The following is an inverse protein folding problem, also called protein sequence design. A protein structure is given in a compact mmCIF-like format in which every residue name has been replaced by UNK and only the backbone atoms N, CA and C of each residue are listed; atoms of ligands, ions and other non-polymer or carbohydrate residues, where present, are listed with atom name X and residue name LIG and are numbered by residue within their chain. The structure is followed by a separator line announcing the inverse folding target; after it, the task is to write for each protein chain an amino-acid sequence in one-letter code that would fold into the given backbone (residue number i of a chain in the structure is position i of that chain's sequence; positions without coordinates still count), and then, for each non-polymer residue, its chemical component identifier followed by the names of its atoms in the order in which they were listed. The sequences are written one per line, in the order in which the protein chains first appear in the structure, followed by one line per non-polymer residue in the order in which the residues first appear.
data_IF_709710618023
#
_entry.id   IF_709710618023
#
_cell.length_a   1.000
_cell.length_b   1.000
_cell.length_c   1.000
_cell.angle_alpha   90.00
_cell.angle_beta   90.00
_cell.angle_gamma   90.00
#
_symmetry.space_group_name_H-M   'P 1'
#
loop_
_entity.id
_entity.type
_entity.pdbx_description
1 polymer ?
#
# COMPACT_ATOMS: atom_id res chain seq x y z
N UNK A 1 29.98 27.15 -28.14
CA UNK A 1 30.27 26.61 -27.16
C UNK A 1 30.20 27.05 -25.76
N UNK A 2 29.09 25.68 -25.55
CA UNK A 2 28.61 25.52 -23.86
C UNK A 2 27.16 25.07 -23.30
N UNK A 3 27.05 23.65 -23.78
CA UNK A 3 26.45 23.14 -23.15
C UNK A 3 25.21 23.04 -22.29
N UNK A 4 24.01 22.82 -23.52
CA UNK A 4 22.31 23.04 -23.21
C UNK A 4 22.41 21.72 -22.45
N UNK A 5 22.73 21.93 -20.95
CA UNK A 5 22.02 20.83 -20.00
C UNK A 5 20.41 20.73 -20.41
N UNK A 6 20.57 19.54 -21.32
CA UNK A 6 19.46 18.56 -21.40
C UNK A 6 18.71 18.32 -19.83
N UNK A 7 17.98 18.77 -19.42
CA UNK A 7 17.18 17.97 -18.28
C UNK A 7 16.25 17.03 -18.44
N UNK A 8 16.70 15.92 -19.08
CA UNK A 8 15.85 14.85 -19.00
C UNK A 8 15.58 14.22 -17.50
N UNK A 9 14.34 15.40 -16.97
CA UNK A 9 13.88 14.78 -15.58
C UNK A 9 13.24 13.17 -16.46
N UNK A 10 13.91 12.30 -15.64
CA UNK A 10 13.56 10.82 -15.44
C UNK A 10 12.54 11.14 -14.89
N UNK A 11 11.00 10.88 -15.80
CA UNK A 11 9.88 10.34 -15.30
C UNK A 11 9.89 8.99 -14.68
N UNK A 12 10.64 8.75 -13.47
CA UNK A 12 10.86 7.68 -12.47
C UNK A 12 9.49 7.30 -12.40
N UNK A 13 8.93 6.14 -13.00
CA UNK A 13 7.55 5.64 -13.29
C UNK A 13 7.78 4.77 -11.31
N UNK A 14 7.04 5.16 -10.24
CA UNK A 14 6.90 4.85 -9.77
C UNK A 14 7.12 3.08 -9.12
N UNK A 15 7.11 2.36 -10.30
CA UNK A 15 6.98 1.11 -10.38
C UNK A 15 7.97 0.71 -10.63
N UNK A 16 9.21 1.86 -11.20
CA UNK A 16 10.48 1.03 -11.70
C UNK A 16 11.66 0.72 -10.28
N UNK A 17 11.23 -0.44 -9.74
CA UNK A 17 11.60 -0.54 -8.44
C UNK A 17 13.53 -1.32 -8.93
N UNK A 18 14.40 -1.16 -8.19
CA UNK A 18 15.59 -2.17 -8.90
C UNK A 18 15.28 -3.75 -8.68
N UNK A 19 15.29 -4.44 -9.77
CA UNK A 19 15.70 -5.68 -10.05
C UNK A 19 16.59 -6.88 -8.85
N UNK A 20 15.69 -7.27 -7.91
CA UNK A 20 16.45 -7.78 -6.62
C UNK A 20 16.52 -9.47 -6.92
N UNK A 21 15.93 -9.90 -8.05
CA UNK A 21 15.62 -11.43 -8.14
C UNK A 21 16.67 -12.28 -7.84
N UNK A 22 17.81 -11.85 -8.17
CA UNK A 22 19.33 -12.28 -7.71
C UNK A 22 19.85 -12.02 -6.68
N UNK A 23 19.20 -11.60 -5.64
CA UNK A 23 19.96 -11.39 -4.00
C UNK A 23 19.17 -11.64 -3.21
N UNK A 24 20.20 -11.92 -2.09
CA UNK A 24 19.56 -11.93 -0.33
C UNK A 24 18.75 -11.29 0.16
N UNK A 25 17.86 -11.49 0.77
CA UNK A 25 16.95 -10.29 1.36
C UNK A 25 18.14 -9.78 2.53
N UNK A 26 17.58 -8.45 2.67
CA UNK A 26 18.45 -7.64 3.60
C UNK A 26 18.36 -8.03 4.99
N UNK A 27 19.43 -8.27 5.64
CA UNK A 27 19.21 -8.36 7.01
C UNK A 27 18.70 -7.45 7.98
N UNK A 28 18.06 -6.78 8.85
CA UNK A 28 18.09 -6.45 10.12
C UNK A 28 17.36 -5.00 10.03
N UNK A 29 16.96 -4.60 8.07
CA UNK A 29 16.34 -3.22 7.79
C UNK A 29 15.11 -3.57 7.64
N UNK A 30 14.01 -3.27 8.02
CA UNK A 30 12.63 -3.46 7.41
C UNK A 30 12.20 -2.53 6.05
N UNK A 31 13.12 -1.39 5.86
CA UNK A 31 12.81 -0.62 5.06
C UNK A 31 13.72 -1.29 3.77
N UNK A 32 14.73 -1.61 4.40
CA UNK A 32 15.61 -1.95 3.15
C UNK A 32 14.89 -3.96 2.21
N UNK A 33 14.02 -4.65 3.44
CA UNK A 33 13.21 -5.67 3.19
C UNK A 33 12.08 -5.22 2.00
N UNK A 34 11.34 -4.06 2.70
CA UNK A 34 10.29 -3.68 1.79
C UNK A 34 11.23 -3.24 0.23
N UNK A 35 12.27 -2.35 -0.14
CA UNK A 35 12.91 -2.18 -1.15
C UNK A 35 13.13 -3.10 -1.77
N UNK A 36 13.42 -4.62 -1.55
CA UNK A 36 13.95 -5.49 -1.96
C UNK A 36 12.75 -6.58 -2.33
N UNK A 37 11.71 -6.74 -1.51
CA UNK A 37 10.55 -7.30 -1.96
C UNK A 37 9.56 -6.35 -3.26
N UNK A 38 10.02 -4.95 -3.61
CA UNK A 38 9.22 -4.34 -4.37
C UNK A 38 10.29 -4.47 -5.81
N UNK A 39 11.40 -4.39 -5.48
CA UNK A 39 12.16 -4.93 -6.68
C UNK A 39 11.91 -6.96 -7.43
N UNK A 40 11.67 -7.61 -6.52
CA UNK A 40 11.00 -8.79 -6.47
C UNK A 40 9.98 -9.42 -7.14
N UNK A 41 8.80 -8.11 -6.42
CA UNK A 41 7.37 -8.23 -7.21
C UNK A 41 7.07 -7.26 -7.72
N UNK A 42 6.73 -7.27 -9.12
CA UNK A 42 6.56 -6.07 -9.77
C UNK A 42 4.93 -5.81 -9.47
N UNK A 43 3.63 -6.51 -9.10
CA UNK A 43 2.65 -6.24 -8.66
C UNK A 43 2.26 -6.05 -7.72
N UNK A 44 3.47 -6.13 -6.62
CA UNK A 44 3.82 -5.49 -5.28
C UNK A 44 3.60 -4.06 -5.47
N UNK A 45 4.87 -3.51 -5.91
CA UNK A 45 4.91 -2.18 -6.60
C UNK A 45 3.92 -1.83 -7.14
N UNK A 46 3.35 -2.18 -8.38
CA UNK A 46 2.05 -1.86 -8.92
C UNK A 46 0.71 -1.72 -8.05
N UNK A 47 0.76 -2.61 -6.87
CA UNK A 47 -0.05 -2.10 -6.04
C UNK A 47 0.23 -1.28 -4.86
N UNK A 48 1.35 -0.93 -4.61
CA UNK A 48 1.94 0.04 -3.15
C UNK A 48 1.86 1.20 -4.08
N UNK A 49 1.55 1.40 -5.64
CA UNK A 49 1.88 2.68 -6.23
C UNK A 49 0.07 3.75 -5.99
N UNK A 50 -0.70 2.44 -5.78
CA UNK A 50 -2.05 2.77 -5.95
C UNK A 50 -2.73 3.76 -4.75
N UNK A 51 -1.39 3.33 -3.38
CA UNK A 51 -1.22 3.80 -2.32
C UNK A 51 -0.89 5.28 -2.12
N UNK A 52 -2.05 6.36 -1.60
CA UNK A 52 -1.29 7.85 -2.36
C UNK A 52 0.03 8.35 -0.79
N UNK A 53 0.88 8.22 -0.92
CA UNK A 53 2.07 8.50 -0.10
C UNK A 53 2.75 7.40 0.68
N UNK A 54 2.54 6.17 0.10
CA UNK A 54 3.04 4.79 0.45
C UNK A 54 4.38 4.82 -0.26
N UNK A 55 4.57 5.58 -1.52
CA UNK A 55 5.65 5.41 -2.62
C UNK A 55 6.07 6.83 -3.03
N UNK A 56 7.53 6.97 -2.91
CA UNK A 56 7.91 8.43 -2.99
C UNK A 56 9.24 8.62 -3.73
N UNK A 57 9.96 9.46 -4.37
CA UNK A 57 11.09 9.89 -4.63
C UNK A 57 11.59 10.62 -3.38
N UNK A 58 12.52 10.41 -2.85
CA UNK A 58 13.39 10.30 -1.71
C UNK A 58 13.83 11.70 -2.16
N UNK A 59 13.91 13.13 -1.68
CA UNK A 59 13.99 14.53 -1.80
C UNK A 59 15.95 14.26 -1.73
N UNK A 60 16.56 13.63 -0.94
CA UNK A 60 17.87 13.61 -0.75
C UNK A 60 18.79 13.15 -1.58
N UNK A 61 18.48 11.82 -2.13
CA UNK A 61 18.84 11.25 -3.37
C UNK A 61 18.56 10.79 -4.42
N UNK A 62 17.13 11.61 -4.41
CA UNK A 62 16.30 11.03 -5.68
C UNK A 62 16.12 9.68 -5.96
N UNK A 63 15.92 8.67 -5.31
CA UNK A 63 15.60 7.28 -5.63
C UNK A 63 14.37 6.83 -5.13
N UNK A 64 13.60 5.93 -5.45
CA UNK A 64 12.39 5.48 -5.11
C UNK A 64 12.71 4.81 -3.85
N UNK A 65 11.49 5.36 -2.73
CA UNK A 65 11.27 5.07 -1.62
C UNK A 65 10.03 4.86 -1.14
N UNK A 66 9.63 3.77 -0.71
CA UNK A 66 8.39 3.10 0.70
C UNK A 66 8.68 3.85 2.14
N UNK A 67 7.21 4.17 2.48
CA UNK A 67 6.80 4.64 3.58
C UNK A 67 6.34 3.44 4.16
N UNK A 68 6.19 1.79 4.88
CA UNK A 68 5.95 0.87 5.26
C UNK A 68 5.16 1.13 6.47
N UNK A 69 5.44 2.22 7.32
CA UNK A 69 5.05 2.93 8.59
C UNK A 69 3.57 3.34 8.05
N UNK A 70 3.48 4.66 7.07
CA UNK A 70 2.28 4.76 6.31
C UNK A 70 1.30 3.94 6.13
N UNK A 71 1.99 3.07 5.21
CA UNK A 71 1.06 1.67 4.65
C UNK A 71 0.38 1.18 6.18
N UNK A 72 0.85 0.99 6.74
CA UNK A 72 0.46 0.66 8.39
C UNK A 72 -0.77 1.52 8.85
N UNK A 73 -0.18 2.42 8.37
CA UNK A 73 -1.25 3.92 9.62
C UNK A 73 -2.70 3.46 8.52
N UNK A 74 -2.43 3.60 7.02
CA UNK A 74 -3.49 3.36 6.17
C UNK A 74 -4.21 1.98 6.23
N UNK A 75 -3.46 1.27 6.90
CA UNK A 75 -4.34 0.00 7.37
C UNK A 75 -5.72 -0.15 8.50
N UNK A 76 -5.12 0.90 9.82
CA UNK A 76 -5.09 1.05 10.82
C UNK A 76 -6.27 1.66 11.07
N UNK A 77 -6.56 2.89 10.00
CA UNK A 77 -7.43 3.92 9.36
C UNK A 77 -8.56 3.39 8.85
N UNK A 78 -8.39 1.83 7.68
CA UNK A 78 -9.56 1.29 7.47
C UNK A 78 -10.78 0.61 8.52
N UNK A 79 -10.14 0.65 9.95
CA UNK A 79 -10.82 0.36 10.18
C UNK A 79 -11.70 1.14 11.19
N UNK A 80 -11.16 2.34 11.46
CA UNK A 80 -12.38 3.76 12.10
C UNK A 80 -12.83 4.28 10.97
N UNK A 81 -12.77 4.25 9.63
CA UNK A 81 -13.59 4.41 8.48
C UNK A 81 -14.41 3.72 8.59
N UNK A 82 -14.72 2.23 8.94
CA UNK A 82 -15.39 1.40 8.83
C UNK A 82 -16.60 1.92 9.93
N UNK A 83 -16.15 1.72 11.16
CA UNK A 83 -16.72 2.33 12.38
C UNK A 83 -17.70 3.72 12.29
N UNK A 84 -17.06 4.36 11.13
CA UNK A 84 -17.07 5.71 11.44
C UNK A 84 -19.15 5.40 10.04
N UNK A 85 -18.56 4.69 9.38
CA UNK A 85 -19.66 4.58 8.56
C UNK A 85 -20.69 3.70 8.88
N UNK A 86 -20.75 2.71 9.79
CA UNK A 86 -21.59 2.16 10.65
C UNK A 86 -22.47 3.28 11.57
N UNK A 87 -21.76 4.20 12.54
CA UNK A 87 -22.43 5.09 13.12
C UNK A 87 -23.09 6.32 12.02
N UNK A 88 -22.52 6.35 11.15
CA UNK A 88 -23.35 7.58 10.04
C UNK A 88 -25.05 6.95 9.40
N UNK A 89 -24.71 5.28 9.05
CA UNK A 89 -25.50 4.41 8.74
C UNK A 89 -26.85 4.43 9.91
N UNK A 90 -26.37 4.21 11.31
CA UNK A 90 -27.35 4.57 12.06
C UNK A 90 -27.98 5.64 12.35
N UNK A 91 -27.11 7.15 12.22
CA UNK A 91 -28.05 7.72 12.69
C UNK A 91 -28.60 9.03 11.25
N UNK A 92 -28.47 8.61 10.25
CA UNK A 92 -28.54 8.97 9.02
C UNK A 92 -28.95 7.23 8.02
N UNK A 93 -30.09 6.56 8.33
CA UNK A 93 -30.64 5.85 7.14
C UNK A 93 -30.69 6.17 5.89
N UNK A 94 -29.95 5.22 5.30
CA UNK A 94 -29.89 5.42 3.30
C UNK A 94 -31.28 5.92 2.86
N UNK A 95 -31.37 6.56 1.88
CA UNK A 95 -32.24 7.10 1.68
C UNK A 95 -32.72 5.41 0.36
N UNK A 96 -34.46 5.45 -0.24
CA UNK A 96 -34.13 4.49 -1.58
C UNK A 96 -34.40 4.64 -2.53
N UNK A 97 -34.53 6.13 -2.81
CA UNK A 97 -34.13 7.02 -4.38
C UNK A 97 -32.79 6.98 -4.25
N UNK A 98 -32.69 6.79 -5.76
CA UNK A 98 -31.19 6.50 -6.30
C UNK A 98 -30.11 7.54 -6.30
N UNK A 99 -30.88 8.90 -6.29
CA UNK A 99 -30.06 10.76 -6.48
C UNK A 99 -29.98 10.37 -4.77
N UNK A 100 -30.62 10.49 -4.21
CA UNK A 100 -30.92 10.86 -2.90
C UNK A 100 -29.52 9.88 -2.03
N UNK A 101 -29.56 8.97 -2.35
CA UNK A 101 -28.59 7.85 -2.09
C UNK A 101 -27.21 8.10 -2.40
N UNK A 102 -27.40 8.70 -3.58
CA UNK A 102 -26.03 9.48 -4.02
C UNK A 102 -25.47 10.77 -3.58
N UNK A 103 -26.27 11.93 -2.92
CA UNK A 103 -25.96 12.45 -2.32
C UNK A 103 -26.07 11.90 -0.54
N UNK A 104 -26.58 11.20 -0.21
CA UNK A 104 -26.43 10.59 1.31
C UNK A 104 -24.76 9.80 1.39
N UNK A 105 -24.57 9.02 0.32
CA UNK A 105 -22.67 8.71 0.31
C UNK A 105 -22.04 9.78 0.12
N UNK A 106 -22.12 10.73 -0.71
CA UNK A 106 -21.33 12.12 -0.65
C UNK A 106 -21.50 13.19 0.38
N UNK A 107 -22.47 13.09 1.48
CA UNK A 107 -22.39 13.34 2.62
C UNK A 107 -21.48 13.02 3.77
N UNK A 108 -21.58 11.66 3.85
CA UNK A 108 -21.12 10.47 3.96
C UNK A 108 -18.87 10.73 4.87
N UNK A 109 -18.92 9.79 5.41
CA UNK A 109 -17.24 9.99 5.94
C UNK A 109 -16.51 9.62 4.49
N UNK A 110 -15.35 10.54 4.49
CA UNK A 110 -14.05 10.45 3.38
C UNK A 110 -13.05 9.60 4.21
N UNK A 111 -13.06 8.68 2.88
CA UNK A 111 -11.91 7.81 3.34
C UNK A 111 -10.40 8.55 3.97
N UNK A 112 -10.19 9.46 2.98
CA UNK A 112 -8.89 10.51 3.13
C UNK A 112 -8.58 10.84 4.24
N UNK A 113 -10.22 11.28 4.51
CA UNK A 113 -10.02 12.25 6.12
C UNK A 113 -9.11 11.52 7.33
N UNK A 114 -9.62 10.24 7.07
CA UNK A 114 -8.53 8.98 8.55
C UNK A 114 -7.36 8.73 8.03
N UNK A 115 -7.15 8.36 6.72
CA UNK A 115 -5.52 8.15 6.51
C UNK A 115 -5.37 8.50 4.78
N UNK A 116 -4.44 9.48 4.60
CA UNK A 116 -3.94 9.99 2.82
C UNK A 116 -3.84 8.66 2.25
N UNK A 117 -4.88 8.02 1.27
CA UNK A 117 -4.46 6.65 0.68
C UNK A 117 -5.04 5.70 1.30
N UNK A 118 -6.31 5.78 1.83
CA UNK A 118 -7.32 4.75 2.27
C UNK A 118 -8.38 4.68 0.69
N UNK A 119 -8.55 5.82 0.13
CA UNK A 119 -9.17 5.33 -0.94
C UNK A 119 -8.49 4.78 -1.95
N UNK A 120 -7.37 4.65 -2.08
CA UNK A 120 -6.99 3.66 -3.00
C UNK A 120 -6.94 2.30 -2.81
N UNK A 121 -6.86 2.15 -1.08
CA UNK A 121 -6.93 0.77 -0.39
C UNK A 121 -8.40 -0.04 -0.72
N UNK A 122 -9.47 0.86 -0.39
CA UNK A 122 -11.14 0.30 -0.38
C UNK A 122 -11.30 -0.50 -1.74
N UNK A 123 -10.81 0.09 -3.09
CA UNK A 123 -11.10 -0.79 -4.33
C UNK A 123 -10.56 -2.18 -4.17
N UNK A 124 -9.63 -2.12 -3.41
CA UNK A 124 -8.82 -3.64 -3.77
C UNK A 124 -9.51 -4.86 -3.41
N UNK A 125 -9.26 -5.82 -4.13
CA UNK A 125 -9.76 -7.19 -3.97
C UNK A 125 -9.09 -7.82 -2.76
N UNK A 126 -9.52 -8.84 -1.77
CA UNK A 126 -8.73 -9.64 -0.76
C UNK A 126 -7.45 -9.48 -1.34
N UNK A 127 -7.13 -10.07 -2.05
CA UNK A 127 -5.93 -11.03 -2.71
C UNK A 127 -5.25 -9.70 -2.78
N UNK A 128 -5.43 -8.90 -3.32
CA UNK A 128 -4.60 -7.34 -3.07
C UNK A 128 -3.89 -6.82 -1.66
N UNK A 129 -5.12 -6.86 -0.99
CA UNK A 129 -4.93 -6.66 -0.09
C UNK A 129 -4.27 -6.99 0.59
N UNK A 130 -4.22 -8.60 0.61
CA UNK A 130 -3.02 -9.14 1.58
C UNK A 130 -1.66 -9.24 1.02
N UNK A 131 -1.45 -8.86 -0.13
CA UNK A 131 -0.10 -8.14 -0.74
C UNK A 131 0.66 -6.95 -0.31
N UNK A 132 -0.61 -5.96 -0.01
CA UNK A 132 0.05 -4.91 0.42
C UNK A 132 0.11 -5.18 2.56
N UNK A 133 -0.69 -6.23 2.76
CA UNK A 133 -0.81 -6.63 4.08
C UNK A 133 0.63 -6.89 4.54
N UNK A 134 1.08 -7.88 4.08
CA UNK A 134 2.76 -8.43 4.12
C UNK A 134 3.31 -7.54 3.99
N UNK A 135 3.66 -6.26 3.05
CA UNK A 135 4.42 -5.87 3.16
C UNK A 135 4.47 -4.23 4.32
N UNK A 136 3.20 -4.37 4.73
CA UNK A 136 2.91 -3.14 6.02
C UNK A 136 3.38 -3.96 7.09
N UNK A 137 3.22 -5.29 6.72
CA UNK A 137 3.94 -5.91 8.56
C UNK A 137 4.99 -5.93 8.63
N UNK A 138 6.17 -5.16 7.58
CA UNK A 138 7.47 -4.41 7.97
C UNK A 138 7.56 -3.16 8.77
N UNK A 139 6.32 -2.71 8.75
CA UNK A 139 6.32 -1.61 10.05
C UNK A 139 6.08 -1.79 11.37
N UNK A 140 6.03 -0.81 11.80
CA UNK A 140 6.22 -0.62 13.55
C UNK A 140 4.31 -0.68 14.06
N UNK A 141 3.72 0.05 12.95
CA UNK A 141 2.19 -0.09 13.39
C UNK A 141 1.46 -1.45 13.05
N UNK A 142 0.77 -2.22 14.05
CA UNK A 142 0.42 -3.22 13.97
C UNK A 142 -0.69 -3.45 12.64
N UNK A 143 -0.75 -4.68 12.06
CA UNK A 143 -1.75 -4.22 11.20
C UNK A 143 -2.20 -5.72 11.21
N UNK A 144 -3.66 -5.70 10.95
CA UNK A 144 -4.62 -6.71 11.52
C UNK A 144 -4.18 -7.93 10.17
N UNK A 145 -4.23 -9.38 10.42
CA UNK A 145 -4.02 -10.18 9.58
C UNK A 145 -4.33 -11.66 10.10
N UNK A 146 -5.37 -12.28 8.90
CA UNK A 146 -6.17 -13.73 9.40
C UNK A 146 -5.83 -14.50 8.24
N UNK A 147 -5.80 -15.59 9.20
CA UNK A 147 -5.56 -16.77 8.09
C UNK A 147 -6.48 -17.25 6.49
N UNK A 148 -7.63 -15.95 6.37
CA UNK A 148 -8.10 -15.74 5.22
C UNK A 148 -7.48 -15.06 4.28
N UNK A 149 -6.56 -14.21 4.83
CA UNK A 149 -5.76 -13.28 4.10
C UNK A 149 -4.82 -13.94 2.98
N UNK A 150 -4.16 -15.10 3.97
CA UNK A 150 -3.36 -16.40 3.02
C UNK A 150 -3.78 -16.94 1.93
N UNK A 151 -5.28 -17.21 2.22
CA UNK A 151 -6.15 -18.41 1.10
C UNK A 151 -6.59 -17.38 0.08
N UNK A 152 -6.73 -15.95 0.23
CA UNK A 152 -6.67 -14.83 -1.03
C UNK A 152 -5.58 -15.03 -1.81
N UNK A 153 -4.53 -15.66 -1.25
CA UNK A 153 -3.08 -15.43 -2.36
C UNK A 153 -2.68 -16.47 -3.17
N UNK A 154 -3.06 -15.59 -4.68
CA UNK A 154 -2.92 -16.61 -5.71
C UNK A 154 -1.54 -17.17 -5.66
N UNK A 155 -1.18 -17.67 -6.96
CA UNK A 155 0.37 -18.56 -7.15
C UNK A 155 1.67 -17.45 -6.98
N UNK A 156 1.28 -16.41 -7.48
CA UNK A 156 2.79 -14.99 -6.94
C UNK A 156 2.46 -14.52 -5.76
N UNK A 157 0.98 -14.52 -5.03
CA UNK A 157 0.76 -14.09 -3.65
C UNK A 157 1.80 -15.15 -2.33
N UNK A 158 1.61 -16.12 -3.07
CA UNK A 158 2.20 -17.05 -2.22
C UNK A 158 3.93 -17.57 -2.26
N UNK A 159 4.41 -16.75 -3.45
CA UNK A 159 5.83 -16.67 -3.94
C UNK A 159 6.08 -15.42 -3.01
N UNK A 160 5.24 -14.48 -3.05
CA UNK A 160 5.33 -13.54 -2.16
C UNK A 160 5.99 -13.69 -0.62
N UNK A 161 4.85 -14.23 -0.31
CA UNK A 161 5.18 -15.03 0.80
C UNK A 161 6.45 -15.74 1.68
N UNK A 162 6.35 -16.92 0.75
CA UNK A 162 7.52 -17.20 0.79
C UNK A 162 8.94 -16.24 1.02
N UNK A 163 9.13 -14.96 0.22
CA UNK A 163 9.90 -14.44 0.30
C UNK A 163 9.98 -13.41 0.92
N UNK A 164 8.80 -12.59 1.86
CA UNK A 164 8.60 -12.14 2.51
C UNK A 164 9.13 -13.28 4.09
N UNK A 165 8.62 -14.16 3.71
CA UNK A 165 9.49 -15.39 5.27
C UNK A 165 11.07 -14.87 5.18
N UNK A 166 11.13 -15.21 4.38
CA UNK A 166 12.86 -14.97 3.71
C UNK A 166 13.38 -13.83 4.45
N UNK A 167 12.78 -12.06 4.53
CA UNK A 167 13.20 -11.12 4.69
C UNK A 167 12.82 -10.63 6.15
N UNK A 168 11.83 -11.52 6.89
CA UNK A 168 11.77 -11.35 8.52
C UNK A 168 12.54 -12.52 9.18
N UNK A 169 13.40 -13.11 8.50
CA UNK A 169 13.63 -14.69 8.96
C UNK A 169 15.12 -14.15 9.23
N UNK A 170 16.09 -13.75 8.25
CA UNK A 170 17.17 -12.83 8.33
C UNK A 170 17.30 -11.93 9.10
N UNK A 171 16.63 -11.17 10.04
CA UNK A 171 16.73 -10.52 10.73
C UNK A 171 16.26 -11.04 12.46
#
# INVERSE_FOLDING_TARGET
MSENFTGRRTQVMLTGWPDTSGEDPPADHPYRAATWLLGRHPRLAQLATRIAGVVYVDEHDGELSIDVAHLGDVFAAGVKYGEAWEDYEYRHRPPEDENAYYQWQEAGPKADDFAKGLSGLLPMSSGEVAYLRLLATLGTTRVPFKLDDLRSLDAEGQRLLGDWCRAVQEG
#
